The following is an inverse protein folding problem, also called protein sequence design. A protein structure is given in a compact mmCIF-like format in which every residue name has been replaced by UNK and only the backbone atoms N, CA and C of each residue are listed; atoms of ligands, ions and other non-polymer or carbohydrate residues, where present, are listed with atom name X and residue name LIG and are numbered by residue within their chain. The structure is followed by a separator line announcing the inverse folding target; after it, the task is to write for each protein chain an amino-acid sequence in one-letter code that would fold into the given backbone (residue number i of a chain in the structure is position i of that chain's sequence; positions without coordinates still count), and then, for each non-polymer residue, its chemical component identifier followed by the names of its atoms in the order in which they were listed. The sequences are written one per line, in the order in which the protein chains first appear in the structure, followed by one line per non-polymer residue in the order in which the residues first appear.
data_IF_250796363424
#
_entry.id   IF_250796363424
#
_cell.length_a   1.000
_cell.length_b   1.000
_cell.length_c   1.000
_cell.angle_alpha   90.00
_cell.angle_beta   90.00
_cell.angle_gamma   90.00
#
_symmetry.space_group_name_H-M   'P 1'
#
loop_
_entity.id
_entity.type
_entity.pdbx_description
1 polymer ?
#
# COMPACT_ATOMS: atom_id res chain seq x y z
N UNK A 1 19.84 22.22 -5.69
CA UNK A 1 18.78 22.16 -4.60
C UNK A 1 17.74 21.01 -4.99
N UNK A 2 17.05 20.34 -4.35
CA UNK A 2 16.58 19.45 -4.68
C UNK A 2 14.83 20.19 -5.45
N UNK A 3 14.37 19.77 -6.80
CA UNK A 3 13.14 20.35 -7.18
C UNK A 3 11.86 20.05 -6.07
N UNK A 4 11.79 21.23 -6.06
CA UNK A 4 10.25 21.67 -4.65
C UNK A 4 8.90 21.01 -5.66
N UNK A 5 8.25 20.13 -5.96
CA UNK A 5 7.18 19.71 -6.93
C UNK A 5 6.30 20.57 -6.49
N UNK A 6 5.67 21.54 -7.25
CA UNK A 6 4.40 22.19 -7.59
C UNK A 6 3.20 21.53 -6.58
N UNK A 7 2.49 21.65 -5.81
CA UNK A 7 1.39 20.71 -5.15
C UNK A 7 0.31 21.06 -6.39
N UNK A 8 0.31 19.39 -6.90
CA UNK A 8 -0.59 19.26 -7.60
C UNK A 8 -2.14 18.87 -6.76
N UNK A 9 -3.49 19.93 -7.73
CA UNK A 9 -4.80 19.43 -7.35
C UNK A 9 -5.33 18.82 -8.12
N UNK A 10 -6.64 17.95 -7.66
CA UNK A 10 -7.46 17.20 -8.26
C UNK A 10 -8.63 17.16 -7.36
N UNK A 11 -9.84 17.29 -7.90
CA UNK A 11 -11.08 17.08 -7.61
C UNK A 11 -12.07 15.93 -7.75
N UNK A 12 -12.16 15.65 -6.49
CA UNK A 12 -12.96 14.00 -6.37
C UNK A 12 -14.57 14.41 -6.11
N UNK A 13 -14.97 13.44 -6.90
CA UNK A 13 -16.64 13.64 -6.29
C UNK A 13 -16.93 12.33 -5.48
N UNK A 14 -17.44 12.51 -4.11
CA UNK A 14 -17.51 11.51 -3.78
C UNK A 14 -19.28 11.36 -2.69
N UNK A 15 -19.40 10.47 -2.38
CA UNK A 15 -20.52 10.39 -1.68
C UNK A 15 -20.59 11.42 -0.79
N UNK A 16 -21.70 11.93 -0.16
CA UNK A 16 -22.33 12.86 1.20
C UNK A 16 -21.73 12.44 2.22
N UNK A 17 -22.48 11.58 2.75
CA UNK A 17 -21.91 10.52 3.34
C UNK A 17 -20.11 11.20 4.07
N UNK A 18 -19.33 10.68 3.19
CA UNK A 18 -17.93 10.88 3.19
C UNK A 18 -17.45 12.05 3.37
N UNK A 19 -18.04 13.10 2.35
CA UNK A 19 -18.12 14.25 2.59
C UNK A 19 -18.00 14.94 3.62
N UNK A 20 -19.57 15.02 4.48
CA UNK A 20 -19.59 15.03 5.77
C UNK A 20 -18.74 14.94 6.70
N UNK A 21 -18.13 13.73 6.64
CA UNK A 21 -16.75 12.95 7.65
C UNK A 21 -15.45 13.75 7.07
N UNK A 22 -15.74 14.24 6.10
CA UNK A 22 -13.90 14.89 5.92
C UNK A 22 -14.14 16.29 5.98
N UNK A 23 -14.94 16.86 5.46
CA UNK A 23 -15.62 18.47 5.72
C UNK A 23 -14.34 19.36 7.01
N UNK A 24 -14.46 18.83 8.06
CA UNK A 24 -13.75 19.22 9.74
C UNK A 24 -12.03 19.26 9.37
N UNK A 25 -11.79 17.96 8.21
CA UNK A 25 -10.53 17.61 8.37
C UNK A 25 -9.62 18.65 7.91
N UNK A 26 -8.47 18.83 8.09
CA UNK A 26 -7.66 19.37 7.65
C UNK A 26 -6.52 18.96 6.43
N UNK A 27 -6.50 19.97 5.64
CA UNK A 27 -5.57 19.12 4.14
C UNK A 27 -4.52 18.09 4.40
N UNK A 28 -3.53 18.29 5.41
CA UNK A 28 -2.41 17.53 6.12
C UNK A 28 -2.77 15.76 6.23
N UNK A 29 -4.23 16.00 7.07
CA UNK A 29 -4.88 14.96 7.06
C UNK A 29 -5.20 13.88 6.23
N UNK A 30 -5.81 14.85 5.30
CA UNK A 30 -6.56 14.60 4.00
C UNK A 30 -5.21 13.72 3.05
N UNK A 31 -4.37 14.33 2.96
CA UNK A 31 -3.20 13.59 2.11
C UNK A 31 -2.62 12.22 2.93
N UNK A 32 -2.55 12.52 4.10
CA UNK A 32 -2.13 11.67 4.90
C UNK A 32 -3.21 10.16 4.63
N UNK A 33 -4.51 10.95 4.96
CA UNK A 33 -5.53 9.47 5.37
C UNK A 33 -5.46 8.36 3.12
N UNK A 34 -4.83 9.50 1.86
CA UNK A 34 -5.45 9.53 0.80
C UNK A 34 -4.13 8.58 0.77
N UNK A 35 -2.68 9.11 1.43
CA UNK A 35 -1.03 8.03 0.98
C UNK A 35 -1.91 6.53 2.09
N UNK A 36 -1.85 6.19 3.36
CA UNK A 36 -2.20 5.65 3.93
C UNK A 36 -3.50 4.24 3.22
N UNK A 37 -4.55 4.77 2.49
CA UNK A 37 -5.04 4.31 1.52
C UNK A 37 -5.08 3.54 0.55
N UNK A 38 -4.34 4.70 -0.19
CA UNK A 38 -3.28 3.98 -1.46
C UNK A 38 -2.81 2.48 -1.29
N UNK A 39 -1.90 3.04 -0.16
CA UNK A 39 -0.97 1.86 0.32
C UNK A 39 -1.65 0.92 0.70
N UNK A 40 -2.56 1.01 1.93
CA UNK A 40 -3.25 -0.47 1.77
C UNK A 40 -4.18 -1.00 0.82
N UNK A 41 -4.53 -0.15 0.03
CA UNK A 41 -5.51 -0.89 -1.56
C UNK A 41 -4.67 -1.49 -2.36
N UNK A 42 -3.06 -1.26 -2.56
CA UNK A 42 -2.27 -1.52 -3.59
C UNK A 42 -1.64 -3.42 -2.39
N UNK A 43 -1.22 -2.96 -1.36
CA UNK A 43 -0.99 -4.40 -0.83
C UNK A 43 -2.29 -5.17 -1.06
N UNK A 44 -3.34 -5.04 -0.59
CA UNK A 44 -4.44 -5.59 -0.90
C UNK A 44 -4.85 -6.35 -2.52
N UNK A 45 -4.40 -5.27 -3.37
CA UNK A 45 -4.53 -6.36 -4.53
C UNK A 45 -3.44 -7.58 -4.94
N UNK A 46 -2.28 -6.80 -4.48
CA UNK A 46 -0.80 -7.23 -4.89
C UNK A 46 -0.71 -8.70 -4.29
N UNK A 47 -1.78 -9.21 -2.85
CA UNK A 47 -2.25 -10.31 -1.99
C UNK A 47 -3.13 -10.89 -2.75
N UNK A 48 -4.01 -10.54 -3.68
CA UNK A 48 -5.36 -11.26 -4.31
C UNK A 48 -5.10 -11.44 -5.87
N UNK A 49 -3.68 -11.25 -6.47
CA UNK A 49 -2.93 -11.54 -7.31
C UNK A 49 -2.54 -12.61 -7.10
N UNK A 50 -1.37 -12.67 -5.89
CA UNK A 50 -0.44 -13.30 -5.59
C UNK A 50 -1.41 -14.61 -4.88
N UNK A 51 -2.46 -14.64 -4.43
CA UNK A 51 -3.65 -15.63 -3.90
C UNK A 51 -3.77 -16.49 -5.45
N UNK A 52 -3.88 -15.72 -6.10
CA UNK A 52 -4.80 -16.56 -7.58
C UNK A 52 -4.02 -17.11 -8.43
N UNK A 53 -2.42 -16.93 -7.95
CA UNK A 53 -1.41 -17.87 -8.88
C UNK A 53 -0.76 -16.96 -9.97
N UNK A 54 -1.49 -15.73 -10.43
CA UNK A 54 -0.95 -14.81 -11.22
C UNK A 54 0.46 -14.07 -11.32
N UNK A 55 1.05 -14.22 -10.06
CA UNK A 55 2.43 -13.50 -9.70
C UNK A 55 3.40 -14.41 -8.90
N UNK A 56 4.43 -13.74 -8.97
CA UNK A 56 5.33 -14.68 -7.61
C UNK A 56 5.17 -13.82 -6.94
N UNK A 57 5.95 -14.08 -5.36
CA UNK A 57 5.61 -13.33 -4.44
C UNK A 57 6.16 -11.84 -4.25
N UNK A 58 7.79 -12.11 -4.49
CA UNK A 58 8.55 -10.80 -4.79
C UNK A 58 7.96 -10.08 -5.72
N UNK A 59 7.23 -10.50 -6.78
CA UNK A 59 6.66 -9.30 -7.96
C UNK A 59 5.58 -8.65 -7.42
N UNK A 60 5.00 -9.79 -6.63
CA UNK A 60 3.75 -8.98 -5.75
C UNK A 60 4.06 -7.68 -5.05
N UNK A 61 5.11 -8.32 -4.02
CA UNK A 61 5.53 -6.96 -3.23
C UNK A 61 6.17 -5.87 -3.85
N UNK A 62 6.94 -6.60 -5.24
CA UNK A 62 7.15 -5.18 -5.87
C UNK A 62 6.13 -4.15 -6.57
N UNK A 63 4.91 -4.59 -7.00
CA UNK A 63 3.98 -4.06 -7.33
C UNK A 63 3.00 -3.43 -6.36
N UNK A 64 2.93 -3.70 -4.86
CA UNK A 64 2.39 -2.81 -3.73
C UNK A 64 3.17 -1.85 -3.69
N UNK A 65 4.39 -1.97 -3.60
CA UNK A 65 5.70 -0.65 -3.08
C UNK A 65 6.10 -1.12 -1.90
N UNK A 66 6.69 -2.28 -1.53
CA UNK A 66 6.81 -2.58 -0.31
C UNK A 66 7.88 -3.89 -0.21
N UNK A 67 8.36 -4.09 1.14
CA UNK A 67 9.81 -5.16 0.86
C UNK A 67 9.07 -6.52 0.48
N UNK A 68 9.91 -7.44 0.30
CA UNK A 68 9.19 -8.83 0.74
C UNK A 68 8.97 -9.51 1.92
N UNK A 69 10.10 -8.68 3.35
CA UNK A 69 9.35 -9.09 4.60
C UNK A 69 7.95 -8.23 4.98
N UNK A 70 7.95 -6.74 4.40
CA UNK A 70 6.43 -6.42 4.77
C UNK A 70 5.47 -6.70 4.38
N UNK A 71 5.81 -7.14 3.27
CA UNK A 71 4.22 -7.79 2.26
C UNK A 71 4.21 -9.29 3.15
N UNK A 72 5.00 -10.40 3.69
CA UNK A 72 4.64 -11.00 4.43
C UNK A 72 3.87 -11.22 5.43
N UNK A 73 4.61 -9.95 6.44
CA UNK A 73 3.57 -9.81 7.61
C UNK A 73 1.98 -9.40 7.13
N UNK A 74 2.04 -8.83 5.90
CA UNK A 74 0.41 -8.56 5.32
C UNK A 74 -0.26 -9.79 5.06
N UNK A 75 0.63 -10.79 4.10
CA UNK A 75 0.15 -12.12 3.69
C UNK A 75 0.16 -12.97 5.17
N UNK A 76 0.89 -13.26 5.96
CA UNK A 76 0.20 -13.66 7.46
C UNK A 76 -0.83 -13.38 7.87
N UNK A 77 -0.64 -12.09 8.01
CA UNK A 77 -2.33 -11.48 8.74
C UNK A 77 -3.58 -12.28 7.95
N UNK A 78 -3.65 -12.20 6.77
CA UNK A 78 -4.72 -13.13 6.02
C UNK A 78 -4.75 -14.57 5.82
N UNK A 79 -3.50 -15.23 6.61
CA UNK A 79 -3.73 -16.42 6.65
C UNK A 79 -3.08 -17.61 5.83
N UNK A 80 -2.09 -16.93 5.25
CA UNK A 80 -1.45 -17.12 3.77
C UNK A 80 0.09 -17.53 4.40
N UNK A 81 0.61 -19.00 3.87
CA UNK A 81 2.20 -18.83 4.43
C UNK A 81 3.11 -18.83 3.26
N UNK A 82 3.36 -18.15 2.75
CA UNK A 82 4.34 -17.24 1.27
C UNK A 82 5.74 -17.89 1.96
N UNK A 83 6.45 -17.79 0.81
CA UNK A 83 7.90 -18.47 0.52
C UNK A 83 8.67 -18.36 1.16
N UNK A 84 9.68 -18.19 1.98
CA UNK A 84 10.71 -18.03 3.15
C UNK A 84 11.93 -17.80 1.68
N UNK A 85 11.88 -16.34 1.11
CA UNK A 85 13.09 -16.38 0.09
C UNK A 85 14.72 -15.85 0.69
N UNK A 86 15.66 -16.31 -0.11
CA UNK A 86 16.54 -15.33 0.20
C UNK A 86 16.86 -13.96 0.44
N UNK A 87 15.66 -13.64 -0.32
CA UNK A 87 15.79 -12.10 0.09
C UNK A 87 14.87 -11.25 1.13
N UNK A 88 14.28 -12.51 1.33
CA UNK A 88 13.28 -12.06 2.64
C UNK A 88 14.21 -12.14 3.82
N UNK A 89 15.07 -13.16 4.08
CA UNK A 89 16.34 -13.98 5.04
C UNK A 89 17.15 -12.30 4.49
N UNK A 90 17.79 -11.98 3.79
CA UNK A 90 18.49 -10.50 4.07
C UNK A 90 17.57 -9.29 4.37
N UNK A 91 16.82 -9.37 4.21
CA UNK A 91 15.88 -8.04 4.98
C UNK A 91 15.85 -8.30 5.90
N UNK A 92 15.45 -9.45 7.08
CA UNK A 92 15.63 -9.49 8.75
C UNK A 92 17.03 -9.67 8.89
N UNK A 93 18.24 -10.18 8.53
CA UNK A 93 19.81 -10.17 8.90
C UNK A 93 20.20 -8.63 8.91
N UNK A 94 19.27 -7.61 8.77
CA UNK A 94 19.87 -5.96 8.32
C UNK A 94 19.85 -5.24 9.60
#
# INVERSE_FOLDING_TARGET
MGSMMAPKAFTLHVPDGLAQELKAANESFLIELLERGLRSIKIDRALEQYAGGGVSFGAAARQAGVSQSEFARHAYARGMEPPFSDDTLAEELN
#
